data_IF_370527063614
#
_entry.id   IF_370527063614
#
_cell.length_a   1.000
_cell.length_b   1.000
_cell.length_c   1.000
_cell.angle_alpha   90.00
_cell.angle_beta   90.00
_cell.angle_gamma   90.00
#
_symmetry.space_group_name_H-M   'P 1'
#
loop_
_entity.id
_entity.type
_entity.pdbx_description
1 polymer ?
#
# COMPACT_ATOMS: atom_id res chain seq x y z
N UNK A 1 -9.15 3.78 7.54
CA UNK A 1 -9.30 3.61 6.53
C UNK A 1 -9.10 4.63 5.39
N UNK A 2 -9.38 4.31 4.13
CA UNK A 2 -9.32 5.73 3.21
C UNK A 2 -10.92 6.13 3.55
N UNK A 3 -11.80 5.43 3.36
CA UNK A 3 -13.50 5.65 3.08
C UNK A 3 -13.98 6.48 4.93
N UNK A 4 -12.97 5.82 5.54
CA UNK A 4 -13.73 6.40 7.07
C UNK A 4 -12.69 7.92 7.35
N UNK A 5 -11.68 8.17 6.33
CA UNK A 5 -10.93 9.28 6.08
C UNK A 5 -11.49 10.47 5.05
N UNK A 6 -12.01 10.08 3.83
CA UNK A 6 -12.60 10.59 3.03
C UNK A 6 -13.88 11.34 3.55
N UNK A 7 -14.93 10.10 4.60
CA UNK A 7 -15.53 11.25 5.26
C UNK A 7 -15.79 12.13 6.17
N UNK A 8 -14.86 11.90 6.81
CA UNK A 8 -13.92 13.16 8.14
C UNK A 8 -13.65 14.19 7.12
N UNK A 9 -13.19 14.24 6.39
CA UNK A 9 -12.70 15.30 5.28
C UNK A 9 -13.84 16.14 4.82
N UNK A 10 -14.73 15.63 4.41
CA UNK A 10 -16.39 15.90 4.07
C UNK A 10 -17.12 16.48 4.87
N UNK A 11 -17.27 15.66 5.84
CA UNK A 11 -17.92 16.32 7.17
C UNK A 11 -17.45 17.38 7.93
N UNK A 12 -16.00 17.82 7.49
CA UNK A 12 -15.41 18.85 7.88
C UNK A 12 -14.49 18.68 9.28
N UNK A 13 -14.70 17.45 9.97
CA UNK A 13 -13.96 16.98 11.21
C UNK A 13 -12.19 17.17 10.51
N UNK A 14 -11.76 16.85 9.51
CA UNK A 14 -10.45 17.39 9.27
C UNK A 14 -10.96 18.22 8.39
N UNK A 15 -9.46 18.83 8.22
CA UNK A 15 -8.90 20.40 6.87
C UNK A 15 -8.48 19.53 5.76
N UNK A 16 -7.67 18.64 5.79
CA UNK A 16 -6.89 17.57 5.08
C UNK A 16 -6.67 16.31 5.20
N UNK A 17 -6.31 15.86 4.67
CA UNK A 17 -5.69 14.13 4.58
C UNK A 17 -4.84 14.14 3.59
N UNK A 18 -3.81 13.18 4.05
CA UNK A 18 -3.45 11.56 3.04
C UNK A 18 -3.82 10.58 2.76
N UNK A 19 -4.29 10.47 1.77
CA UNK A 19 -5.26 8.78 1.84
C UNK A 19 -4.58 8.04 0.44
N UNK A 20 -4.82 6.44 0.61
CA UNK A 20 -4.41 6.08 -0.74
C UNK A 20 -5.28 5.30 -1.20
N UNK A 21 -5.72 4.88 -2.76
CA UNK A 21 -6.65 4.11 -3.06
C UNK A 21 -7.65 4.43 -3.99
N UNK A 22 -8.70 4.57 -4.13
CA UNK A 22 -9.58 5.10 -4.59
C UNK A 22 -11.26 5.80 -3.72
N UNK A 23 -10.98 7.11 -4.28
CA UNK A 23 -11.72 8.00 -3.58
C UNK A 23 -13.76 8.04 -4.50
N UNK A 24 -14.41 8.14 -3.51
CA UNK A 24 -15.89 8.26 -4.01
C UNK A 24 -16.19 9.26 -4.52
N UNK A 25 -15.97 10.41 -3.69
CA UNK A 25 -16.78 11.97 -3.42
C UNK A 25 -15.90 12.51 -4.63
N UNK A 26 -17.03 13.25 -5.74
CA UNK A 26 -16.53 14.54 -6.78
C UNK A 26 -15.82 15.66 -5.79
N UNK A 27 -16.44 16.01 -4.53
CA UNK A 27 -16.42 17.28 -3.51
C UNK A 27 -14.93 17.14 -3.57
N UNK A 28 -14.20 16.59 -3.71
CA UNK A 28 -12.81 16.23 -3.04
C UNK A 28 -11.72 16.67 -4.09
N UNK A 29 -11.20 18.32 -3.75
CA UNK A 29 -9.94 18.39 -4.36
C UNK A 29 -8.92 16.98 -4.06
N UNK A 30 -8.38 16.72 -5.07
CA UNK A 30 -7.36 15.78 -4.95
C UNK A 30 -6.01 15.97 -5.74
N UNK A 31 -4.65 15.52 -4.86
CA UNK A 31 -3.39 15.81 -5.07
C UNK A 31 -2.46 14.86 -5.25
N UNK A 32 -1.70 14.32 -5.53
CA UNK A 32 -0.71 13.40 -5.44
C UNK A 32 0.44 13.92 -4.89
N UNK A 33 0.68 12.82 -4.20
CA UNK A 33 2.12 13.49 -3.13
C UNK A 33 2.65 12.58 -3.66
N UNK A 34 3.01 11.55 -3.93
CA UNK A 34 3.95 10.29 -4.14
C UNK A 34 3.24 8.87 -4.29
N UNK A 35 3.91 8.67 -5.46
CA UNK A 35 4.06 7.08 -5.77
C UNK A 35 4.37 5.96 -5.21
N UNK A 36 3.86 4.40 -4.69
CA UNK A 36 4.26 3.57 -4.38
C UNK A 36 4.05 2.49 -5.12
N UNK A 37 4.71 1.28 -4.75
CA UNK A 37 4.73 -0.13 -5.23
C UNK A 37 4.23 -1.13 -4.52
N UNK A 38 3.57 -1.98 -4.41
CA UNK A 38 3.42 -3.26 -3.30
C UNK A 38 3.89 -4.28 -4.24
N UNK A 39 5.00 -4.75 -3.02
CA UNK A 39 5.69 -5.79 -3.19
C UNK A 39 5.56 -7.17 -2.64
N UNK A 40 5.47 -8.30 -3.11
CA UNK A 40 5.67 -9.36 -1.97
C UNK A 40 6.73 -9.73 -1.49
N UNK A 41 7.07 -10.13 -0.62
CA UNK A 41 8.27 -10.13 -0.18
C UNK A 41 8.14 -11.46 0.82
N UNK A 42 9.17 -12.09 0.30
CA UNK A 42 10.12 -13.21 1.95
C UNK A 42 10.99 -13.42 2.69
N UNK A 43 11.16 -13.86 3.43
CA UNK A 43 12.17 -14.02 4.39
C UNK A 43 13.65 -14.65 3.58
N UNK A 44 14.72 -14.37 3.94
CA UNK A 44 15.98 -14.67 3.34
C UNK A 44 16.32 -16.11 2.87
N UNK A 45 15.67 -16.85 3.78
CA UNK A 45 15.52 -18.18 3.59
C UNK A 45 14.48 -18.88 2.76
N UNK A 46 13.60 -18.48 2.50
CA UNK A 46 12.24 -18.97 1.96
C UNK A 46 12.66 -19.29 0.77
N UNK A 47 11.57 -20.62 0.31
CA UNK A 47 12.11 -21.27 -0.97
C UNK A 47 12.24 -20.25 -2.25
N UNK A 48 11.20 -19.26 -2.14
CA UNK A 48 10.60 -18.55 -3.35
C UNK A 48 11.74 -17.45 -3.83
N UNK A 49 12.29 -17.84 -2.53
CA UNK A 49 13.63 -15.82 -2.25
C UNK A 49 14.66 -16.62 -3.29
N UNK A 50 14.90 -18.09 -3.50
CA UNK A 50 15.99 -18.28 -4.51
C UNK A 50 15.69 -17.96 -6.16
N UNK A 51 14.50 -17.71 -6.25
CA UNK A 51 14.13 -18.11 -7.35
C UNK A 51 14.54 -16.31 -8.32
N UNK A 52 14.40 -16.56 -9.98
CA UNK A 52 14.62 -15.58 -10.75
C UNK A 52 14.28 -14.98 -10.92
N UNK A 53 12.93 -15.65 -11.42
CA UNK A 53 11.44 -15.05 -11.55
C UNK A 53 10.40 -16.44 -11.26
N UNK A 54 9.31 -15.55 -10.71
CA UNK A 54 8.08 -15.91 -10.36
C UNK A 54 6.84 -15.43 -11.35
N UNK A 55 5.62 -16.45 -11.67
CA UNK A 55 4.55 -16.30 -11.87
C UNK A 55 3.36 -16.30 -10.48
N UNK A 56 2.31 -15.67 -10.60
CA UNK A 56 1.69 -15.59 -9.53
C UNK A 56 1.27 -17.01 -9.36
N UNK A 57 1.39 -18.10 -10.27
CA UNK A 57 0.90 -19.82 -10.09
C UNK A 57 1.64 -20.07 -8.78
N UNK A 58 2.96 -19.67 -8.96
CA UNK A 58 4.27 -19.95 -7.86
C UNK A 58 3.83 -19.71 -6.64
N UNK A 59 2.59 -18.55 -6.81
CA UNK A 59 2.11 -18.24 -5.04
C UNK A 59 0.74 -19.46 -4.14
N UNK A 60 0.29 -20.52 -5.35
CA UNK A 60 -0.76 -20.96 -4.86
C UNK A 60 -0.33 -21.52 -3.92
N UNK A 61 -0.90 -22.30 -2.85
CA UNK A 61 -0.98 -22.46 -1.54
C UNK A 61 -0.27 -21.84 -0.49
N UNK A 62 0.27 -21.02 -0.82
CA UNK A 62 1.65 -20.21 0.13
C UNK A 62 1.35 -19.84 1.21
N UNK A 63 2.00 -19.72 2.18
CA UNK A 63 1.05 -19.02 3.88
C UNK A 63 1.25 -17.69 3.30
N UNK A 64 -0.11 -17.17 3.08
CA UNK A 64 0.19 -15.62 3.41
C UNK A 64 -0.27 -14.86 5.14
N UNK A 65 0.73 -13.96 5.26
CA UNK A 65 0.61 -12.60 6.08
C UNK A 65 0.05 -11.66 5.78
N UNK A 66 -1.00 -11.33 5.92
CA UNK A 66 -1.53 -10.12 5.58
C UNK A 66 -1.96 -9.36 6.41
N UNK A 67 -2.02 -7.65 6.03
CA UNK A 67 -2.91 -6.86 7.07
C UNK A 67 -4.24 -6.80 7.22
N UNK A 68 -5.14 -6.47 8.04
CA UNK A 68 -6.26 -6.83 8.46
C UNK A 68 -7.69 -6.37 7.37
N UNK A 69 -8.88 -6.67 7.86
CA UNK A 69 -9.88 -6.36 7.05
C UNK A 69 -10.07 -4.92 6.71
N UNK A 70 -10.25 -4.65 5.05
CA UNK A 70 -10.40 -3.14 5.13
C UNK A 70 -9.24 -2.58 4.81
N UNK A 71 -8.31 -3.24 4.64
CA UNK A 71 -6.73 -2.15 4.35
C UNK A 71 -7.22 -2.40 2.43
N UNK A 72 -6.16 -1.63 2.29
CA UNK A 72 -6.20 -0.89 0.71
C UNK A 72 -5.44 -2.20 -0.03
N UNK A 73 -3.81 -2.41 0.53
CA UNK A 73 -3.11 -3.20 0.26
C UNK A 73 -3.56 -4.66 -0.03
N UNK A 74 -4.25 -5.20 1.54
CA UNK A 74 -5.06 -6.47 1.19
C UNK A 74 -6.38 -6.46 0.16
N UNK A 75 -6.90 -5.60 -0.01
CA UNK A 75 -8.13 -5.97 -0.95
C UNK A 75 -7.38 -5.86 -2.53
N UNK A 76 -6.58 -4.99 -2.98
CA UNK A 76 -5.73 -4.83 -3.84
C UNK A 76 -5.39 -6.02 -4.69
N UNK A 77 -4.33 -6.80 -3.39
CA UNK A 77 -3.99 -8.05 -3.57
C UNK A 77 -4.66 -9.09 -3.64
N UNK A 78 -5.92 -9.26 -3.09
CA UNK A 78 -7.13 -10.62 -2.75
C UNK A 78 -7.56 -9.94 -3.89
N UNK A 79 -7.77 -9.19 -4.57
CA UNK A 79 -8.75 -8.97 -5.94
C UNK A 79 -7.60 -9.66 -7.19
N UNK A 80 -6.27 -9.33 -7.12
CA UNK A 80 -5.64 -9.83 -8.01
C UNK A 80 -5.41 -11.51 -8.26
N UNK A 81 -5.46 -12.32 -6.98
CA UNK A 81 -5.42 -13.35 -6.99
C UNK A 81 -7.04 -14.03 -7.09
N UNK A 82 -7.73 -13.46 -6.69
CA UNK A 82 -8.95 -13.82 -7.25
C UNK A 82 -9.47 -13.96 -8.84
N UNK A 83 -9.20 -12.98 -9.56
CA UNK A 83 -9.11 -12.93 -10.87
C UNK A 83 -8.21 -13.55 -11.62
N UNK A 84 -7.44 -14.34 -11.09
CA UNK A 84 -6.09 -15.43 -11.00
C UNK A 84 -6.81 -16.49 -10.87
N UNK A 85 -7.75 -17.24 -10.03
CA UNK A 85 -8.26 -18.35 -9.47
C UNK A 85 -6.92 -18.67 -8.44
N UNK A 86 -6.03 -17.81 -7.89
CA UNK A 86 -4.69 -18.12 -7.36
C UNK A 86 -5.38 -18.50 -4.97
N UNK A 87 -5.53 -19.34 -5.10
CA UNK A 87 -5.57 -19.25 -3.13
C UNK A 87 -4.22 -19.40 -2.47
N UNK A 88 -4.25 -18.89 -1.85
CA UNK A 88 -3.41 -18.78 -0.86
C UNK A 88 -3.81 -18.85 0.69
N UNK A 89 -2.82 -20.08 1.12
CA UNK A 89 -3.19 -20.25 3.21
C UNK A 89 -2.97 -18.90 3.50
N UNK A 90 -4.32 -18.28 4.24
CA UNK A 90 -3.96 -16.89 5.21
C UNK A 90 -3.87 -17.53 6.70
N UNK A 91 -2.37 -17.53 6.84
CA UNK A 91 -1.59 -18.12 8.21
C UNK A 91 -2.26 -16.94 9.42
N UNK A 92 -2.19 -15.90 9.25
CA UNK A 92 -1.93 -14.81 10.20
C UNK A 92 -2.32 -13.44 9.48
N UNK A 93 -3.07 -12.33 10.15
CA UNK A 93 -3.45 -10.93 9.94
C UNK A 93 -2.91 -10.31 10.93
N UNK A 94 -2.27 -9.00 10.87
CA UNK A 94 -1.91 -7.48 11.71
C UNK A 94 -2.05 -6.46 10.99
N UNK A 95 -2.53 -5.70 12.08
CA UNK A 95 -2.23 -4.01 12.04
C UNK A 95 -1.43 -3.61 11.89
N UNK A 96 -0.10 -4.16 12.52
CA UNK A 96 1.46 -3.70 12.76
C UNK A 96 2.08 -4.35 11.59
N UNK A 97 2.62 -3.17 10.51
CA UNK A 97 3.24 -3.58 9.20
C UNK A 97 5.12 -4.24 10.21
N UNK A 98 5.32 -3.85 10.78
CA UNK A 98 7.02 -3.92 11.56
C UNK A 98 6.36 -5.87 12.21
N UNK A 99 5.63 -6.04 12.68
CA UNK A 99 4.87 -7.37 13.43
C UNK A 99 4.95 -8.54 11.88
N UNK A 100 4.71 -8.08 11.02
CA UNK A 100 3.93 -8.37 9.87
C UNK A 100 5.67 -8.97 8.88
N UNK A 101 6.36 -7.82 8.65
CA UNK A 101 7.93 -7.55 8.67
C UNK A 101 9.20 -8.93 9.30
N UNK A 102 8.48 -9.03 10.72
CA UNK A 102 9.41 -9.88 11.57
C UNK A 102 8.48 -11.37 11.41
N UNK A 103 7.53 -11.50 11.34
CA UNK A 103 6.65 -13.12 10.99
C UNK A 103 7.49 -13.69 9.92
N UNK A 104 7.42 -12.43 8.70
CA UNK A 104 7.85 -13.36 7.30
C UNK A 104 9.84 -13.55 7.67
N UNK A 105 10.58 -12.96 7.98
CA UNK A 105 12.12 -13.01 8.30
C UNK A 105 11.85 -14.16 9.04
N UNK A 106 11.38 -14.50 9.98
CA UNK A 106 10.80 -15.45 10.79
C UNK A 106 10.46 -16.78 10.01
N UNK A 107 10.21 -16.37 8.55
CA UNK A 107 9.66 -18.09 7.80
C UNK A 107 8.08 -18.39 8.11
N UNK A 108 6.89 -17.32 8.65
CA UNK A 108 6.15 -17.71 9.02
C UNK A 108 5.21 -18.23 7.56
N UNK A 109 5.70 -17.19 6.65
CA UNK A 109 5.02 -17.05 5.26
C UNK A 109 5.57 -15.81 4.69
N UNK A 110 4.79 -15.74 3.60
CA UNK A 110 5.12 -14.49 2.83
C UNK A 110 4.34 -13.24 3.08
N UNK A 111 4.08 -12.18 2.26
CA UNK A 111 3.73 -11.29 2.58
C UNK A 111 3.45 -9.97 1.40
N UNK A 112 2.60 -9.42 1.07
CA UNK A 112 2.59 -8.05 0.34
C UNK A 112 2.74 -6.90 1.20
N UNK A 113 3.83 -5.99 0.65
CA UNK A 113 3.94 -4.65 1.49
C UNK A 113 4.40 -3.60 0.14
N UNK A 114 3.85 -2.30 0.91
CA UNK A 114 4.93 -1.24 0.55
C UNK A 114 6.66 -1.46 0.00
N UNK A 115 6.97 -1.09 -0.71
CA UNK A 115 8.66 -1.04 -1.18
C UNK A 115 9.20 -0.36 -0.26
N UNK A 116 8.26 1.03 0.02
CA UNK A 116 9.07 1.85 0.83
C UNK A 116 9.35 1.54 2.62
N UNK A 117 8.70 0.28 2.58
CA UNK A 117 8.56 0.04 4.32
C UNK A 117 9.60 -1.16 4.47
N UNK A 118 10.10 -1.72 3.56
CA UNK A 118 11.22 -3.21 3.52
C UNK A 118 12.59 -2.58 3.05
N UNK A 119 13.06 -1.30 2.72
CA UNK A 119 14.12 -1.07 2.51
C UNK A 119 15.14 -1.21 3.17
N UNK A 120 14.81 -1.13 4.72
CA UNK A 120 15.93 -1.24 5.90
C UNK A 120 16.24 -3.05 5.47
N UNK A 121 15.26 -3.37 5.84
CA UNK A 121 15.37 -4.83 5.72
C UNK A 121 15.94 -5.42 4.11
N UNK A 122 15.64 -5.25 3.14
CA UNK A 122 16.02 -5.73 2.06
C UNK A 122 17.46 -5.23 2.06
N UNK A 123 17.80 -4.41 2.03
CA UNK A 123 19.16 -3.86 2.56
C UNK A 123 20.57 -4.60 3.38
N UNK A 124 19.19 -5.26 4.31
CA UNK A 124 19.92 -5.75 5.75
C UNK A 124 20.20 -7.55 4.88
N UNK A 125 19.63 -7.90 4.05
CA UNK A 125 19.36 -8.75 3.18
C UNK A 125 18.35 -10.16 4.42
N UNK A 126 17.74 -9.62 5.16
CA UNK A 126 16.14 -10.08 6.08
C UNK A 126 15.29 -10.28 5.33
N UNK A 127 14.82 -9.36 4.22
CA UNK A 127 13.67 -10.00 3.07
C UNK A 127 14.05 -9.66 2.26
N UNK A 128 13.67 -10.45 0.92
CA UNK A 128 13.60 -10.60 0.20
C UNK A 128 12.67 -9.81 -1.09
N UNK A 129 12.57 -8.94 -2.00
CA UNK A 129 11.35 -8.75 -2.97
C UNK A 129 11.41 -10.48 -3.83
N UNK A 130 10.20 -10.48 -3.96
CA UNK A 130 9.44 -11.92 -5.11
C UNK A 130 9.85 -11.35 -6.20
N UNK A 131 10.41 -11.81 -7.27
CA UNK A 131 10.63 -11.54 -8.41
C UNK A 131 9.16 -11.81 -9.32
N UNK A 132 8.08 -11.29 -9.33
CA UNK A 132 7.02 -12.04 -9.74
C UNK A 132 6.60 -10.82 -10.81
N UNK A 133 6.08 -11.72 -12.04
CA UNK A 133 6.36 -10.90 -13.43
C UNK A 133 5.37 -11.94 -14.14
N UNK A 134 4.30 -10.52 -15.08
CA UNK A 134 4.03 -9.40 -14.91
C UNK A 134 3.35 -8.37 -13.62
N UNK A 135 3.91 -8.82 -12.65
CA UNK A 135 2.96 -7.91 -11.50
C UNK A 135 3.77 -6.81 -11.30
N UNK A 136 3.10 -5.52 -11.17
CA UNK A 136 3.39 -3.95 -10.51
C UNK A 136 2.06 -4.02 -9.95
N UNK A 137 1.92 -3.78 -8.81
CA UNK A 137 0.49 -3.07 -7.92
C UNK A 137 0.96 -2.07 -7.60
N UNK A 138 0.74 -0.85 -8.57
CA UNK A 138 0.97 0.50 -8.48
C UNK A 138 0.09 1.65 -7.44
N UNK A 139 0.29 1.81 -6.70
CA UNK A 139 -0.69 2.87 -6.23
C UNK A 139 -0.06 4.61 -5.73
N UNK A 140 -0.98 5.52 -5.66
CA UNK A 140 -0.45 6.84 -5.34
C UNK A 140 -1.09 7.11 -3.86
N UNK A 141 -0.37 7.94 -3.15
CA UNK A 141 -0.73 8.68 -2.12
C UNK A 141 -1.04 9.68 -2.71
N UNK A 142 -2.36 10.04 -1.96
CA UNK A 142 -3.32 11.73 -2.49
C UNK A 142 -3.46 12.40 -0.93
N UNK A 143 -3.10 13.61 -0.86
CA UNK A 143 -3.50 15.01 -0.27
C UNK A 143 -5.27 15.12 -0.83
N UNK A 144 -6.12 15.41 0.19
CA UNK A 144 -7.63 15.67 -0.33
C UNK A 144 -7.69 16.50 0.50
N UNK A 145 -8.64 17.56 -0.04
CA UNK A 145 -9.14 18.74 1.01
C UNK A 145 -10.82 19.23 0.29
N UNK A 146 -11.66 19.41 1.14
CA UNK A 146 -13.00 19.63 0.63
C UNK A 146 -12.90 20.99 0.12
N UNK A 147 -13.46 20.56 -1.49
CA UNK A 147 -13.89 21.97 -2.31
C UNK A 147 -14.20 23.70 -1.78
N UNK A 148 -14.82 23.04 -1.23
CA UNK A 148 -16.09 24.08 -0.57
C UNK A 148 -15.42 24.72 0.94
N UNK A 149 -14.28 23.83 1.22
CA UNK A 149 -13.91 24.47 2.62
C UNK A 149 -13.04 26.02 2.93
N UNK A 150 -13.23 26.77 3.75
CA UNK A 150 -12.55 27.63 4.20
C UNK A 150 -11.20 27.17 4.81
N UNK A 151 -9.92 26.83 4.04
CA UNK A 151 -9.07 26.31 5.11
C UNK A 151 -8.89 27.54 6.28
N UNK A 152 -8.15 27.04 7.08
CA UNK A 152 -6.79 27.87 7.82
C UNK A 152 -6.07 28.38 7.49
N UNK A 153 -5.63 29.22 7.43
CA UNK A 153 -4.19 30.05 7.14
C UNK A 153 -2.94 29.25 7.13
N UNK A 154 -2.63 28.19 8.17
CA UNK A 154 -1.67 27.51 8.35
C UNK A 154 -1.81 25.99 7.54
N UNK A 155 -3.19 25.65 6.86
CA UNK A 155 -3.42 24.21 6.08
C UNK A 155 -2.97 25.27 4.57
N UNK A 156 -3.54 26.41 4.64
CA UNK A 156 -2.86 27.11 3.10
C UNK A 156 -1.51 27.06 3.17
N UNK A 157 -0.37 27.64 3.80
CA UNK A 157 0.47 27.84 3.69
C UNK A 157 1.29 26.37 4.19
N UNK A 158 1.01 25.55 4.37
CA UNK A 158 1.10 23.68 3.92
C UNK A 158 1.36 23.31 2.41
N UNK A 159 0.14 23.67 1.92
CA UNK A 159 -0.23 23.21 0.50
C UNK A 159 0.15 23.77 -0.25
N UNK A 160 0.54 24.88 -0.02
CA UNK A 160 1.18 25.89 -0.81
C UNK A 160 2.73 25.90 -0.58
N UNK A 161 3.42 25.50 0.02
CA UNK A 161 4.33 24.98 0.38
C UNK A 161 5.55 23.75 -0.80
N UNK A 162 6.91 23.89 -0.85
CA UNK A 162 7.61 22.95 -1.52
C UNK A 162 7.74 21.79 -1.05
N UNK A 163 6.89 21.58 -0.13
CA UNK A 163 7.27 19.85 0.50
C UNK A 163 6.14 19.12 -0.27
N UNK A 164 5.12 19.38 -1.22
CA UNK A 164 4.35 18.88 -1.95
C UNK A 164 4.84 18.76 -3.09
N UNK A 165 4.81 18.12 -3.73
CA UNK A 165 5.39 17.79 -5.44
C UNK A 165 4.34 18.56 -6.06
N UNK A 166 5.23 19.60 -7.51
CA UNK A 166 3.92 19.71 -8.06
C UNK A 166 3.28 19.09 -9.14
N UNK A 167 2.26 19.25 -9.10
CA UNK A 167 0.76 18.50 -10.23
C UNK A 167 1.67 18.17 -11.45
N UNK A 168 1.35 17.11 -12.05
CA UNK A 168 1.97 17.18 -13.54
C UNK A 168 1.10 17.48 -14.01
N UNK A 169 1.60 18.27 -14.97
CA UNK A 169 0.67 18.60 -15.87
C UNK A 169 -1.01 17.97 -16.59
N UNK A 170 -1.70 18.69 -16.40
CA UNK A 170 -2.85 17.53 -17.21
C UNK A 170 -2.88 17.49 -18.56
N UNK A 171 -2.71 16.48 -18.74
CA UNK A 171 -2.50 15.25 -19.86
C UNK A 171 -4.22 15.21 -20.37
#
# INVERSE_FOLDING_TARGET
NTASVERQVLTSELDLAVVEGMLSSEDLIRRTVCEDELVMVAGRDHPLSAARSLTLEDLQGQALISREAGSSERNQFEQLMADRNIRMTKKWHCTNTEAIKTAVIEGMGIAILSRRLITREEAAYLLRVLPLDPVSVRRSFKLIVHKDKVLPQAVRAFLESEVLPEEPPAT
#
